data_IF_189474212845
#
_entry.id   IF_189474212845
#
_cell.length_a   1.000
_cell.length_b   1.000
_cell.length_c   1.000
_cell.angle_alpha   90.00
_cell.angle_beta   90.00
_cell.angle_gamma   90.00
#
_symmetry.space_group_name_H-M   'P 1'
#
loop_
_entity.id
_entity.type
_entity.pdbx_description
1 polymer ?
#
# COMPACT_ATOMS: atom_id res chain seq x y z
N UNK A 1 14.56 -38.10 2.11
CA UNK A 1 14.98 -36.55 2.04
C UNK A 1 14.26 -35.74 1.65
N UNK A 2 13.04 -36.14 1.80
CA UNK A 2 11.61 -35.38 1.17
C UNK A 2 11.19 -34.75 2.50
N UNK A 3 11.20 -35.37 3.63
CA UNK A 3 10.15 -34.85 4.50
C UNK A 3 10.93 -33.40 5.59
N UNK A 4 12.20 -32.81 4.96
CA UNK A 4 12.53 -31.68 5.19
C UNK A 4 12.22 -30.33 4.61
N UNK A 5 11.88 -30.84 3.39
CA UNK A 5 11.23 -29.61 2.81
C UNK A 5 10.09 -28.81 2.91
N UNK A 6 8.87 -29.52 3.40
CA UNK A 6 7.87 -29.67 4.04
C UNK A 6 7.79 -28.48 5.11
N UNK A 7 8.63 -29.09 5.72
CA UNK A 7 8.80 -28.65 7.62
C UNK A 7 9.36 -27.04 7.54
N UNK A 8 9.85 -26.39 6.04
CA UNK A 8 10.73 -25.56 6.06
C UNK A 8 9.51 -24.43 5.61
N UNK A 9 8.51 -25.05 4.76
CA UNK A 9 7.81 -23.91 4.01
C UNK A 9 6.47 -23.78 5.20
N UNK A 10 6.08 -24.79 5.74
CA UNK A 10 4.86 -24.47 7.16
C UNK A 10 5.42 -23.44 8.47
N UNK A 11 6.76 -23.81 8.11
CA UNK A 11 7.67 -22.87 9.36
C UNK A 11 7.79 -21.56 8.65
N UNK A 12 8.05 -21.36 8.12
CA UNK A 12 7.82 -19.92 6.89
C UNK A 12 6.43 -19.03 7.14
N UNK A 13 5.14 -19.87 6.80
CA UNK A 13 3.99 -19.70 6.54
C UNK A 13 3.18 -19.07 7.77
N UNK A 14 4.03 -19.26 8.83
CA UNK A 14 3.46 -19.28 10.38
C UNK A 14 3.79 -17.95 10.77
N UNK A 15 5.04 -17.45 10.13
CA UNK A 15 5.61 -15.99 10.79
C UNK A 15 5.61 -14.70 9.83
N UNK A 16 4.55 -14.84 9.03
CA UNK A 16 3.75 -13.97 8.08
C UNK A 16 2.76 -13.29 8.80
N UNK A 17 2.55 -11.98 9.14
CA UNK A 17 1.12 -11.38 9.88
C UNK A 17 0.03 -11.37 8.80
N UNK A 18 -0.97 -11.44 8.85
CA UNK A 18 -1.85 -11.36 7.96
C UNK A 18 -1.99 -9.98 7.03
N UNK A 19 -2.62 -9.66 5.98
CA UNK A 19 -2.96 -8.77 5.23
C UNK A 19 -4.26 -7.94 6.04
N UNK A 20 -4.90 -7.04 6.45
CA UNK A 20 -5.68 -6.35 7.00
C UNK A 20 -6.03 -5.47 5.91
N UNK A 21 -7.93 -5.56 5.64
CA UNK A 21 -7.83 -4.82 5.03
C UNK A 21 -9.64 -3.91 5.35
N UNK A 22 -9.17 -2.50 5.49
CA UNK A 22 -10.59 -2.15 5.72
C UNK A 22 -11.56 -2.08 4.33
N UNK A 23 -12.67 -2.41 4.89
CA UNK A 23 -14.02 -2.61 4.34
C UNK A 23 -14.99 -1.73 4.55
N UNK A 24 -15.80 -1.00 3.11
CA UNK A 24 -17.14 -0.13 3.87
C UNK A 24 -18.14 -0.07 2.65
N UNK A 25 -18.00 -0.88 1.90
CA UNK A 25 -18.69 -1.47 0.79
C UNK A 25 -18.99 -0.02 -0.20
N UNK A 26 -17.67 0.81 -0.65
CA UNK A 26 -17.44 1.56 -1.75
C UNK A 26 -16.53 1.10 -2.34
N UNK A 27 -16.68 1.22 -3.57
CA UNK A 27 -15.86 0.65 -4.95
C UNK A 27 -14.71 1.02 -4.52
N UNK A 28 -13.81 1.73 -3.89
CA UNK A 28 -12.44 1.93 -3.21
C UNK A 28 -11.91 0.85 -2.65
N UNK A 29 -12.96 0.49 -1.59
CA UNK A 29 -12.90 -0.30 -0.73
C UNK A 29 -12.92 -2.27 -1.20
N UNK A 30 -13.76 -2.10 -2.44
CA UNK A 30 -13.43 -3.31 -2.97
C UNK A 30 -12.47 -3.73 -3.82
N UNK A 31 -12.16 -2.42 -4.60
CA UNK A 31 -10.27 -2.47 -4.88
C UNK A 31 -9.50 -2.76 -4.15
N UNK A 32 -9.40 -2.05 -2.66
CA UNK A 32 -8.42 -2.30 -2.06
C UNK A 32 -8.91 -4.16 -1.54
N UNK A 33 -9.80 -4.78 -1.11
CA UNK A 33 -10.04 -5.81 -1.00
C UNK A 33 -9.80 -7.03 -2.26
N UNK A 34 -9.96 -6.81 -3.05
CA UNK A 34 -9.92 -7.75 -4.41
C UNK A 34 -8.06 -7.28 -4.80
N UNK A 35 -7.19 -6.25 -4.19
CA UNK A 35 -6.06 -6.31 -4.31
C UNK A 35 -5.60 -6.92 -3.05
N UNK A 36 -5.58 -6.99 -1.48
CA UNK A 36 -5.12 -7.72 -0.66
C UNK A 36 -5.40 -9.41 -1.62
N UNK A 37 -6.41 -9.77 -1.75
CA UNK A 37 -6.76 -11.01 -1.91
C UNK A 37 -5.41 -11.49 -3.13
N UNK A 38 -4.88 -10.68 -3.82
CA UNK A 38 -3.95 -10.85 -4.85
C UNK A 38 -2.90 -10.91 -4.49
N UNK A 39 -2.51 -10.33 -3.69
CA UNK A 39 -1.48 -10.15 -2.74
C UNK A 39 -1.37 -11.74 -1.86
N UNK A 40 -2.27 -11.75 -1.42
CA UNK A 40 -2.53 -13.39 -0.08
C UNK A 40 -2.51 -14.23 -1.79
N UNK A 41 -2.96 -14.40 -2.27
CA UNK A 41 -2.78 -15.71 -3.38
C UNK A 41 -1.02 -15.89 -3.46
N UNK A 42 -0.50 -14.72 -3.62
CA UNK A 42 1.11 -14.43 -4.13
C UNK A 42 1.60 -15.10 -2.88
N UNK A 43 1.47 -15.06 -1.56
CA UNK A 43 2.06 -15.21 -0.61
C UNK A 43 2.27 -16.00 0.43
N UNK A 44 0.59 -16.76 0.12
CA UNK A 44 0.25 -17.53 1.10
C UNK A 44 -0.38 -17.58 2.44
N UNK A 45 -0.34 -15.81 2.80
CA UNK A 45 -0.79 -14.83 3.91
C UNK A 45 -2.61 -14.92 3.99
N UNK A 46 -2.54 -15.07 5.24
CA UNK A 46 -4.50 -14.50 5.22
C UNK A 46 -4.78 -13.13 4.86
N UNK A 47 -6.06 -13.24 4.76
CA UNK A 47 -6.93 -11.69 4.69
C UNK A 47 -7.84 -11.71 5.77
N UNK A 48 -7.71 -10.50 6.23
CA UNK A 48 -8.57 -10.39 7.44
C UNK A 48 -9.55 -8.81 6.96
N UNK A 49 -10.68 -9.57 6.23
CA UNK A 49 -11.60 -8.08 5.81
C UNK A 49 -12.44 -7.53 7.12
N UNK A 50 -12.08 -6.04 7.73
CA UNK A 50 -12.66 -5.00 8.27
C UNK A 50 -13.39 -4.43 8.64
N UNK A 51 -14.59 -4.01 8.81
CA UNK A 51 -15.65 -3.51 8.75
C UNK A 51 -15.81 -2.75 10.19
N UNK A 52 -15.48 -1.55 10.27
CA UNK A 52 -15.41 -0.44 10.98
C UNK A 52 -16.65 -0.11 11.34
N UNK A 53 -17.70 0.22 12.27
CA UNK A 53 -18.53 1.04 12.27
C UNK A 53 -19.01 1.81 13.43
N UNK A 54 -19.57 2.45 13.28
CA UNK A 54 -19.97 3.84 14.52
C UNK A 54 -21.64 3.32 14.44
N UNK A 55 -22.12 3.80 15.78
CA UNK A 55 -23.97 3.87 15.10
C UNK A 55 -23.96 5.29 14.72
N UNK A 56 -24.44 4.81 13.84
CA UNK A 56 -24.96 6.32 12.86
C UNK A 56 -26.29 6.27 12.38
N UNK A 57 -27.03 7.58 12.27
CA UNK A 57 -28.62 7.01 11.79
C UNK A 57 -29.40 6.50 10.96
N UNK A 58 -27.92 5.84 10.28
CA UNK A 58 -28.12 5.30 9.06
C UNK A 58 -28.63 4.09 9.34
N UNK A 59 -28.70 3.64 10.93
CA UNK A 59 -28.05 2.14 11.00
C UNK A 59 -29.92 1.60 11.85
N UNK A 60 -30.49 2.77 11.77
CA UNK A 60 -31.65 2.79 12.62
C UNK A 60 -31.31 2.70 14.15
N UNK A 61 -32.43 2.23 14.87
CA UNK A 61 -32.42 2.49 16.12
C UNK A 61 -31.86 1.70 17.20
N UNK A 62 -30.71 2.60 18.18
CA UNK A 62 -30.06 1.17 18.94
C UNK A 62 -30.48 0.45 19.18
N UNK A 63 -29.91 -1.03 18.89
CA UNK A 63 -30.76 -2.48 19.70
C UNK A 63 -30.98 -1.95 21.07
N UNK A 64 -32.09 -2.35 21.79
CA UNK A 64 -32.36 -2.40 22.78
C UNK A 64 -32.28 -3.30 23.91
N UNK A 65 -32.32 -4.88 22.98
CA UNK A 65 -31.81 -6.28 23.86
C UNK A 65 -30.92 -6.82 23.20
N UNK A 66 -30.61 -8.31 23.43
CA UNK A 66 -29.59 -9.32 22.98
C UNK A 66 -29.51 -9.89 21.64
N UNK A 67 -30.94 -10.19 21.11
CA UNK A 67 -31.57 -10.66 20.32
C UNK A 67 -31.64 -9.64 19.18
N UNK A 68 -31.83 -8.45 19.19
CA UNK A 68 -31.31 -7.15 18.11
C UNK A 68 -30.27 -7.36 17.71
N UNK A 69 -29.67 -7.27 19.05
CA UNK A 69 -27.64 -7.40 18.69
C UNK A 69 -27.29 -8.36 18.05
N UNK A 70 -27.73 -9.36 18.60
CA UNK A 70 -27.10 -11.03 17.89
C UNK A 70 -27.72 -10.70 16.03
N UNK A 71 -28.85 -10.43 15.50
CA UNK A 71 -29.20 -10.13 14.70
C UNK A 71 -28.91 -9.27 13.75
N UNK A 72 -28.53 -7.96 14.28
CA UNK A 72 -27.20 -6.98 13.59
C UNK A 72 -26.03 -7.58 13.54
N UNK A 73 -25.24 -8.46 14.34
CA UNK A 73 -24.16 -9.29 14.37
C UNK A 73 -24.08 -10.30 12.77
N UNK A 74 -25.20 -10.82 12.77
CA UNK A 74 -25.05 -11.59 11.96
C UNK A 74 -25.51 -11.13 10.35
N UNK A 75 -26.54 -9.59 10.05
CA UNK A 75 -26.55 -8.97 9.40
C UNK A 75 -25.39 -8.61 8.65
N UNK A 76 -24.34 -7.35 9.45
CA UNK A 76 -22.97 -7.29 9.37
C UNK A 76 -22.27 -8.86 8.45
N UNK A 77 -22.20 -9.56 9.52
CA UNK A 77 -21.13 -10.58 8.72
C UNK A 77 -22.11 -11.25 7.48
N UNK A 78 -23.29 -11.11 7.52
CA UNK A 78 -23.40 -11.64 6.52
C UNK A 78 -22.91 -10.65 4.82
N UNK A 79 -23.34 -9.65 4.93
CA UNK A 79 -22.67 -8.28 4.34
C UNK A 79 -21.26 -8.38 4.07
N UNK A 80 -20.46 -8.77 4.68
CA UNK A 80 -19.23 -8.86 4.94
C UNK A 80 -18.89 -9.65 3.72
N UNK A 81 -19.82 -11.15 4.02
CA UNK A 81 -19.23 -12.28 3.30
C UNK A 81 -19.89 -11.96 1.54
N UNK A 82 -21.29 -11.40 1.46
CA UNK A 82 -21.14 -10.57 -0.11
C UNK A 82 -20.37 -9.72 -0.64
N UNK A 83 -19.97 -8.61 0.11
CA UNK A 83 -18.89 -8.23 -0.18
C UNK A 83 -17.55 -8.48 -0.57
N UNK A 84 -16.63 -9.53 0.06
CA UNK A 84 -15.64 -10.56 -0.23
C UNK A 84 -15.88 -10.98 -1.50
N UNK A 85 -16.97 -11.77 -1.38
CA UNK A 85 -17.44 -12.63 -2.58
C UNK A 85 -17.98 -11.86 -3.76
N UNK A 86 -18.36 -10.23 -3.87
CA UNK A 86 -18.39 -9.47 -5.11
C UNK A 86 -16.45 -9.43 -5.43
N UNK A 87 -15.44 -8.73 -4.46
CA UNK A 87 -14.62 -8.27 -4.59
C UNK A 87 -13.62 -9.59 -5.32
N UNK A 88 -14.12 -11.13 -5.15
CA UNK A 88 -13.05 -12.09 -5.57
C UNK A 88 -13.90 -12.16 -7.08
N UNK A 89 -14.84 -12.01 -7.08
CA UNK A 89 -15.42 -12.22 -8.69
C UNK A 89 -14.22 -12.09 -9.86
N UNK A 90 -14.46 -13.74 -9.93
CA UNK A 90 -12.96 -13.47 -11.15
C UNK A 90 -11.69 -13.83 -10.73
N UNK A 91 -11.39 -14.32 -9.07
CA UNK A 91 -10.20 -15.05 -8.77
C UNK A 91 -10.94 -16.43 -7.80
N UNK A 92 -9.41 -16.86 -8.35
CA UNK A 92 -9.49 -18.26 -7.20
C UNK A 92 -9.11 -18.00 -5.79
N UNK A 93 -9.66 -17.83 -4.97
CA UNK A 93 -9.50 -17.13 -3.85
C UNK A 93 -9.59 -19.20 -2.69
N UNK A 94 -8.73 -19.11 -1.79
CA UNK A 94 -8.86 -20.27 -0.34
C UNK A 94 -9.79 -19.68 0.44
N UNK A 95 -10.76 -19.69 0.46
CA UNK A 95 -11.97 -18.98 1.66
C UNK A 95 -11.54 -19.42 3.43
N UNK A 96 -10.93 -20.29 3.55
CA UNK A 96 -9.86 -20.40 4.86
C UNK A 96 -9.31 -19.65 5.04
N UNK A 97 -8.52 -18.79 4.50
CA UNK A 97 -7.51 -18.22 4.29
C UNK A 97 -8.01 -16.49 4.32
N UNK A 98 -9.62 -15.89 4.17
CA UNK A 98 -10.04 -15.10 4.66
C UNK A 98 -11.10 -15.05 6.15
N UNK A 99 -10.73 -14.02 6.79
CA UNK A 99 -11.30 -13.77 7.98
C UNK A 99 -11.95 -12.38 7.78
N UNK A 100 -13.37 -12.87 8.69
CA UNK A 100 -14.13 -11.53 8.13
C UNK A 100 -14.03 -11.17 10.18
N UNK A 101 -14.02 -9.75 10.46
CA UNK A 101 -13.99 -8.87 11.51
C UNK A 101 -14.94 -7.50 11.02
N UNK A 102 -16.03 -7.79 12.41
CA UNK A 102 -16.75 -6.55 12.72
C UNK A 102 -16.15 -6.05 13.69
N UNK A 103 -16.49 -4.48 13.74
CA UNK A 103 -15.94 -3.78 14.75
C UNK A 103 -16.50 -2.45 15.10
N UNK A 104 -17.12 -2.02 16.10
CA UNK A 104 -17.77 -0.77 17.04
C UNK A 104 -16.44 0.32 17.22
N UNK A 105 -16.17 0.61 16.34
CA UNK A 105 -15.11 1.74 16.31
C UNK A 105 -15.20 2.58 15.11
N UNK A 106 -14.26 3.86 15.00
CA UNK A 106 -14.16 4.84 13.93
C UNK A 106 -12.98 3.56 13.17
N UNK A 107 -13.05 3.75 12.11
CA UNK A 107 -12.26 3.06 11.26
C UNK A 107 -10.53 3.18 11.09
N UNK A 108 -10.12 5.00 11.29
CA UNK A 108 -8.79 4.33 11.96
C UNK A 108 -8.34 3.44 13.32
N UNK A 109 -9.24 3.75 14.13
CA UNK A 109 -9.08 3.59 15.37
C UNK A 109 -8.97 2.00 15.35
N UNK A 110 -9.51 1.28 14.25
CA UNK A 110 -9.98 0.13 14.36
C UNK A 110 -8.89 -0.85 13.63
N UNK A 111 -8.26 0.20 12.60
CA UNK A 111 -7.63 -0.76 11.77
C UNK A 111 -6.27 -0.49 12.60
N UNK A 112 -5.56 0.31 13.02
CA UNK A 112 -4.25 0.39 13.63
C UNK A 112 -4.25 -0.58 15.02
N UNK A 113 -5.50 -0.72 15.66
CA UNK A 113 -5.68 -1.66 16.56
C UNK A 113 -5.56 -3.18 16.19
N UNK A 114 -5.97 -3.67 15.21
CA UNK A 114 -6.50 -5.11 14.56
C UNK A 114 -4.87 -5.21 13.69
N UNK A 115 -4.63 -4.19 12.92
CA UNK A 115 -3.45 -4.09 11.99
C UNK A 115 -1.91 -4.06 12.56
N UNK A 116 -2.19 -3.54 13.76
CA UNK A 116 -0.54 -3.73 14.66
C UNK A 116 0.34 -4.57 14.40
N UNK A 117 0.10 -5.65 14.50
CA UNK A 117 1.06 -6.75 14.20
C UNK A 117 0.70 -7.39 13.08
N UNK A 118 0.06 -6.50 12.19
CA UNK A 118 -0.31 -7.46 10.55
C UNK A 118 1.09 -7.18 9.72
N UNK A 119 1.22 -8.07 8.77
CA UNK A 119 2.44 -7.70 7.63
C UNK A 119 1.58 -6.32 6.86
N UNK A 120 0.69 -5.80 6.79
CA UNK A 120 0.23 -4.24 6.08
C UNK A 120 -0.90 -4.44 6.42
N UNK A 121 -1.63 -2.94 6.20
CA UNK A 121 -3.09 -2.45 5.97
C UNK A 121 -2.97 -1.94 4.87
N UNK A 122 -4.70 -2.25 4.45
CA UNK A 122 -4.65 -1.91 2.80
C UNK A 122 -6.21 -1.49 3.33
N UNK A 123 -6.41 -0.22 2.36
CA UNK A 123 -7.14 0.63 2.24
C UNK A 123 -7.22 1.38 0.81
N UNK A 124 -8.84 1.77 0.71
CA UNK A 124 -8.96 2.14 -0.49
C UNK A 124 -8.81 3.97 -0.62
N UNK A 125 -8.57 4.36 -1.65
CA UNK A 125 -9.05 6.20 -1.52
C UNK A 125 -9.96 6.37 -2.28
N UNK A 126 -11.12 6.86 -1.47
CA UNK A 126 -11.69 7.39 -1.85
C UNK A 126 -11.65 9.12 -2.67
N UNK A 127 -12.47 8.73 -4.00
CA UNK A 127 -12.83 9.46 -4.68
C UNK A 127 -12.46 11.17 -4.78
N UNK A 128 -12.21 12.01 -4.09
CA UNK A 128 -12.71 12.94 -3.73
C UNK A 128 -12.55 14.02 -4.86
N UNK A 129 -13.46 13.89 -6.19
CA UNK A 129 -13.63 15.18 -7.07
C UNK A 129 -12.26 15.59 -7.29
N UNK A 130 -12.82 16.49 -8.89
CA UNK A 130 -11.18 16.80 -9.52
C UNK A 130 -9.65 17.88 -8.74
N UNK A 131 -11.01 18.19 -7.44
CA UNK A 131 -9.81 19.22 -7.20
C UNK A 131 -9.02 19.17 -5.69
N UNK A 132 -9.31 17.75 -5.56
CA UNK A 132 -9.30 16.96 -4.23
C UNK A 132 -8.45 15.73 -4.45
N UNK A 133 -8.02 15.44 -5.67
CA UNK A 133 -7.22 13.96 -6.24
C UNK A 133 -5.77 14.11 -5.44
N UNK A 134 -5.53 15.34 -4.99
CA UNK A 134 -3.68 15.61 -4.37
C UNK A 134 -3.40 14.89 -3.01
N UNK A 135 -5.12 15.19 -2.27
CA UNK A 135 -4.42 15.05 -0.94
C UNK A 135 -5.06 13.18 -0.20
N UNK A 136 -4.49 13.21 0.32
CA UNK A 136 -4.39 11.93 1.35
C UNK A 136 -5.65 11.62 1.40
N UNK A 137 -7.07 10.81 1.70
CA UNK A 137 -8.31 11.21 2.15
C UNK A 137 -7.91 10.80 3.90
N UNK A 138 -8.61 11.51 4.85
CA UNK A 138 -8.33 11.34 6.42
C UNK A 138 -7.83 9.99 6.93
N UNK A 139 -8.64 8.77 6.41
CA UNK A 139 -8.34 7.55 7.01
C UNK A 139 -7.04 7.23 6.89
N UNK A 140 -6.75 7.24 5.52
CA UNK A 140 -5.41 7.11 5.11
C UNK A 140 -4.03 8.16 5.09
N UNK A 141 -4.47 8.74 5.89
CA UNK A 141 -3.20 9.94 5.74
C UNK A 141 -2.90 9.94 7.28
N UNK A 142 -3.87 9.94 8.16
CA UNK A 142 -3.93 9.02 10.01
C UNK A 142 -3.26 7.55 9.97
N UNK A 143 -3.71 6.80 8.64
CA UNK A 143 -3.04 5.46 8.47
C UNK A 143 -1.47 5.69 8.39
N UNK A 144 -0.94 6.23 7.68
CA UNK A 144 0.08 6.60 7.17
C UNK A 144 1.03 6.97 8.19
N UNK A 145 0.78 8.01 9.18
CA UNK A 145 1.01 9.09 10.14
C UNK A 145 1.18 7.68 11.30
N UNK A 146 0.35 6.80 12.01
CA UNK A 146 0.05 6.38 13.03
C UNK A 146 0.31 4.94 12.62
N UNK A 147 0.67 4.32 11.84
CA UNK A 147 0.45 2.32 11.86
C UNK A 147 2.27 2.24 11.81
N UNK A 148 2.05 1.52 12.30
CA UNK A 148 3.95 0.38 13.04
C UNK A 148 3.78 0.03 11.58
N UNK A 149 3.36 -0.44 10.89
CA UNK A 149 2.88 -1.69 9.31
C UNK A 149 2.93 -0.92 8.54
N UNK A 150 3.98 -1.34 7.01
CA UNK A 150 3.22 -0.88 6.03
C UNK A 150 1.47 -0.39 5.64
N UNK A 151 1.73 0.73 5.18
CA UNK A 151 0.25 1.04 5.12
C UNK A 151 0.39 1.05 3.10
N UNK A 152 -0.46 0.42 2.28
CA UNK A 152 -1.18 0.45 0.75
C UNK A 152 -2.40 0.88 0.53
N UNK A 153 -2.41 2.02 0.08
CA UNK A 153 -3.53 2.78 -0.40
C UNK A 153 -3.85 2.73 -1.81
N UNK A 154 -4.93 1.69 -2.13
CA UNK A 154 -5.18 1.31 -3.31
C UNK A 154 -6.46 2.37 -4.16
N UNK A 155 -6.15 2.76 -5.04
CA UNK A 155 -6.33 3.71 -5.84
C UNK A 155 -7.26 3.33 -7.34
N UNK A 156 -8.61 3.27 -7.22
CA UNK A 156 -9.67 3.43 -8.85
C UNK A 156 -8.85 4.36 -9.24
N UNK A 157 -7.90 4.16 -10.90
CA UNK A 157 -7.85 5.07 -11.51
C UNK A 157 -8.86 4.82 -13.04
N UNK A 158 -9.19 5.96 -12.86
CA UNK A 158 -10.05 5.95 -14.70
C UNK A 158 -8.87 5.91 -15.66
N UNK A 159 -9.59 5.76 -17.22
CA UNK A 159 -8.68 6.14 -18.54
C UNK A 159 -7.96 7.90 -18.37
N UNK A 160 -9.35 8.83 -18.00
CA UNK A 160 -9.29 9.98 -17.94
C UNK A 160 -7.78 10.78 -16.74
N UNK A 161 -8.05 10.03 -16.01
CA UNK A 161 -6.78 10.22 -14.96
C UNK A 161 -6.00 9.78 -14.66
N UNK A 162 -5.26 8.98 -15.61
CA UNK A 162 -4.10 7.53 -15.98
C UNK A 162 -3.61 8.61 -16.84
N UNK A 163 -4.61 9.05 -18.14
CA UNK A 163 -3.97 10.12 -18.95
C UNK A 163 -3.81 11.26 -18.59
N UNK A 164 -3.85 12.23 -17.53
CA UNK A 164 -3.38 13.35 -17.23
C UNK A 164 -2.02 13.31 -16.06
N UNK A 165 -2.25 11.70 -15.21
CA UNK A 165 -1.31 11.77 -14.36
C UNK A 165 0.26 11.44 -14.82
N UNK A 166 0.15 10.52 -16.71
CA UNK A 166 1.01 10.52 -17.50
C UNK A 166 1.94 11.83 -18.12
N UNK A 167 0.87 12.70 -18.20
CA UNK A 167 1.06 14.15 -19.03
C UNK A 167 1.71 14.84 -17.83
N UNK A 168 1.29 15.08 -16.16
CA UNK A 168 2.11 15.41 -15.23
C UNK A 168 3.42 15.17 -15.24
N UNK A 169 3.86 13.64 -15.04
CA UNK A 169 5.11 12.86 -14.59
C UNK A 169 5.80 13.08 -15.67
N UNK A 170 5.24 13.34 -17.43
CA UNK A 170 6.85 13.95 -18.45
C UNK A 170 6.98 15.25 -18.27
N UNK A 171 6.14 16.16 -17.80
CA UNK A 171 6.00 17.53 -17.42
C UNK A 171 7.12 17.98 -16.97
N UNK A 172 6.73 16.77 -15.44
CA UNK A 172 8.10 17.09 -14.11
C UNK A 172 9.60 16.64 -14.53
N UNK A 173 9.66 15.55 -15.56
CA UNK A 173 10.66 14.61 -15.77
C UNK A 173 12.21 15.94 -16.78
N UNK A 174 12.72 16.77 -15.51
CA UNK A 174 13.84 17.96 -16.20
C UNK A 174 14.20 17.39 -17.60
N UNK A 175 14.77 16.30 -17.76
CA UNK A 175 16.30 15.96 -18.65
C UNK A 175 15.53 15.13 -19.99
N UNK A 176 15.75 15.31 -21.17
CA UNK A 176 15.56 14.79 -22.51
C UNK A 176 15.88 12.51 -22.55
N UNK A 177 16.90 12.46 -21.49
CA UNK A 177 17.15 11.40 -21.17
C UNK A 177 16.28 9.93 -20.95
N UNK A 178 15.60 10.03 -20.04
CA UNK A 178 14.08 9.23 -20.02
C UNK A 178 12.49 9.11 -19.92
N UNK A 179 12.43 9.53 -20.95
CA UNK A 179 11.43 9.55 -21.50
C UNK A 179 10.48 8.40 -21.91
N UNK A 180 10.09 7.55 -20.78
CA UNK A 180 8.96 6.33 -21.64
C UNK A 180 7.99 7.15 -21.59
N UNK A 181 7.56 6.59 -22.83
CA UNK A 181 6.49 6.83 -23.13
C UNK A 181 5.56 5.56 -23.46
N UNK A 182 4.61 5.90 -22.48
CA UNK A 182 3.48 4.90 -22.19
C UNK A 182 2.58 5.48 -23.40
N UNK A 183 2.44 4.49 -24.27
CA UNK A 183 1.28 5.11 -25.19
C UNK A 183 -0.14 5.24 -24.36
N UNK A 184 -1.19 5.85 -24.65
CA UNK A 184 -2.34 6.48 -23.91
C UNK A 184 -3.39 5.46 -24.24
N UNK A 185 -4.00 4.29 -23.28
CA UNK A 185 -4.51 3.06 -23.85
C UNK A 185 -4.41 2.12 -23.63
N UNK A 186 -3.23 2.00 -23.22
CA UNK A 186 -2.33 0.79 -23.18
C UNK A 186 -1.50 0.70 -21.80
N UNK A 187 -2.43 0.00 -20.60
CA UNK A 187 -1.73 0.03 -19.55
C UNK A 187 -1.16 -1.28 -19.74
N UNK A 188 0.54 -0.88 -19.00
CA UNK A 188 1.61 -1.90 -19.05
C UNK A 188 1.02 -2.80 -18.01
N UNK A 189 1.26 -4.39 -18.50
CA UNK A 189 0.98 -5.67 -17.81
C UNK A 189 1.67 -5.00 -16.35
N UNK A 190 1.04 -5.78 -14.94
CA UNK A 190 1.47 -5.46 -14.56
C UNK A 190 2.44 -5.53 -13.43
N UNK A 191 3.47 -7.01 -14.05
CA UNK A 191 4.81 -7.36 -13.93
C UNK A 191 5.71 -6.59 -14.94
N UNK A 192 4.99 -5.39 -15.69
CA UNK A 192 5.74 -4.55 -16.57
C UNK A 192 5.87 -3.17 -16.03
N UNK A 193 5.70 -3.01 -14.88
CA UNK A 193 5.19 -1.19 -14.67
C UNK A 193 6.40 -1.48 -13.10
N UNK A 194 7.03 -0.61 -13.29
CA UNK A 194 8.10 -0.72 -11.95
C UNK A 194 7.67 -0.20 -10.87
N UNK A 195 8.31 -1.41 -9.63
CA UNK A 195 7.92 -0.67 -8.14
C UNK A 195 9.17 0.51 -8.06
N UNK A 196 8.13 1.65 -7.54
CA UNK A 196 9.04 2.95 -7.60
C UNK A 196 9.04 3.37 -5.78
N UNK A 197 10.44 3.16 -5.49
CA UNK A 197 10.86 3.45 -4.09
C UNK A 197 11.21 4.51 -3.87
N UNK A 198 11.30 6.10 -3.31
CA UNK A 198 11.96 7.17 -2.49
C UNK A 198 12.52 7.21 -1.69
N UNK A 199 13.58 7.47 -1.63
CA UNK A 199 14.65 7.31 -0.63
C UNK A 199 15.12 8.66 -0.38
N UNK A 200 15.95 9.20 1.20
CA UNK A 200 15.96 9.91 1.56
C UNK A 200 17.21 9.94 2.32
N UNK A 201 17.73 8.35 2.50
CA UNK A 201 18.86 8.36 3.37
C UNK A 201 18.91 8.17 4.97
N UNK A 202 17.39 8.01 5.04
CA UNK A 202 16.97 7.32 6.76
C UNK A 202 16.60 6.43 7.10
N UNK A 203 17.11 5.69 8.00
CA UNK A 203 16.73 4.11 8.48
C UNK A 203 15.73 3.83 8.00
N UNK A 204 14.38 4.97 8.02
CA UNK A 204 12.63 4.62 7.73
C UNK A 204 12.88 4.45 6.39
N UNK A 205 13.72 5.05 5.23
CA UNK A 205 13.58 4.56 3.42
C UNK A 205 14.46 3.74 3.45
N UNK A 206 15.25 2.99 4.26
CA UNK A 206 16.24 1.50 4.10
C UNK A 206 14.80 0.55 3.98
N UNK A 207 14.00 0.67 5.36
CA UNK A 207 12.88 -0.16 5.38
C UNK A 207 12.36 -0.44 4.53
N UNK A 208 11.83 0.95 4.01
CA UNK A 208 10.87 1.11 2.37
C UNK A 208 11.79 0.32 1.25
N UNK A 209 13.25 0.81 1.24
CA UNK A 209 14.00 -0.12 0.22
C UNK A 209 13.96 -1.80 -0.08
N UNK A 210 14.13 -2.03 1.08
CA UNK A 210 13.77 -3.66 1.61
C UNK A 210 12.80 -4.09 0.92
N UNK A 211 11.34 -3.35 1.80
CA UNK A 211 10.39 -3.63 1.21
C UNK A 211 9.99 -3.51 -0.40
N UNK A 212 10.64 -2.91 -0.60
CA UNK A 212 10.29 -2.80 -2.16
C UNK A 212 10.92 -3.39 -3.33
N UNK A 213 12.01 -3.72 -2.62
CA UNK A 213 13.05 -5.15 -3.10
C UNK A 213 12.54 -6.24 -3.26
N UNK A 214 11.35 -6.88 -2.05
CA UNK A 214 10.81 -8.16 -2.06
C UNK A 214 9.83 -8.10 -2.36
N UNK A 215 8.92 -6.97 -2.44
CA UNK A 215 7.81 -7.43 -3.38
C UNK A 215 8.06 -6.53 -4.79
N UNK A 216 9.25 -6.38 -5.30
CA UNK A 216 9.45 -6.07 -7.12
C UNK A 216 9.92 -7.61 -7.12
N UNK A 217 10.44 -8.06 -6.33
CA UNK A 217 10.92 -9.80 -6.86
C UNK A 217 9.39 -10.83 -6.65
N UNK A 218 9.10 -10.82 -5.82
CA UNK A 218 7.48 -11.23 -6.17
C UNK A 218 6.68 -11.09 -7.14
N UNK A 219 6.83 -10.08 -7.61
CA UNK A 219 5.89 -9.58 -8.78
C UNK A 219 6.56 -9.83 -9.81
N UNK A 220 7.87 -10.28 -9.89
CA UNK A 220 9.01 -10.13 -11.14
C UNK A 220 8.21 -8.78 -11.86
N UNK A 221 8.71 -7.47 -11.00
CA UNK A 221 8.51 -6.25 -11.50
C UNK A 221 9.81 -5.70 -11.55
N UNK A 222 10.44 -4.67 -12.35
CA UNK A 222 11.23 -3.83 -12.19
C UNK A 222 11.37 -3.06 -11.11
N UNK A 223 12.47 -2.72 -10.40
CA UNK A 223 12.33 -1.75 -9.34
C UNK A 223 13.42 -0.37 -9.88
N UNK A 224 12.69 0.64 -9.26
CA UNK A 224 13.21 1.95 -9.61
C UNK A 224 13.44 2.93 -7.99
N UNK A 225 14.45 3.13 -8.22
CA UNK A 225 15.05 3.75 -6.99
C UNK A 225 15.06 5.17 -7.11
N UNK A 226 14.04 6.25 -6.47
CA UNK A 226 14.29 7.60 -6.89
C UNK A 226 15.08 8.32 -5.35
N UNK A 227 15.88 8.74 -5.17
CA UNK A 227 16.87 10.05 -4.36
C UNK A 227 16.46 11.18 -4.84
N UNK A 228 15.37 11.85 -3.87
CA UNK A 228 14.89 13.10 -4.32
C UNK A 228 15.76 14.10 -3.01
N UNK A 229 16.48 15.19 -4.16
CA UNK A 229 17.36 15.95 -3.10
C UNK A 229 17.51 17.62 -2.88
N UNK A 230 17.94 17.92 -2.12
CA UNK A 230 17.79 19.34 -2.11
C UNK A 230 19.43 20.11 -1.46
N UNK A 231 19.90 20.87 -2.31
CA UNK A 231 21.40 20.74 -1.49
C UNK A 231 21.38 21.40 -0.24
N UNK A 232 20.61 21.62 0.91
CA UNK A 232 20.26 21.32 2.46
C UNK A 232 20.82 20.23 2.90
N UNK A 233 19.94 19.35 2.33
CA UNK A 233 19.45 17.92 2.55
C UNK A 233 20.95 17.11 2.29
N UNK A 234 21.76 17.49 1.44
CA UNK A 234 23.36 17.07 1.16
C UNK A 234 24.33 17.28 2.30
N UNK A 235 24.24 17.93 2.98
CA UNK A 235 25.00 18.02 4.43
C UNK A 235 26.14 19.22 3.53
N UNK A 236 27.52 18.97 4.03
CA UNK A 236 28.11 19.70 3.97
C UNK A 236 28.95 18.94 2.49
N UNK A 237 29.11 20.13 1.86
CA UNK A 237 29.68 19.26 0.30
C UNK A 237 31.16 19.78 0.32
N UNK A 238 32.12 18.84 0.12
CA UNK A 238 33.14 19.16 0.34
C UNK A 238 34.05 20.10 -0.68
N UNK A 239 34.83 21.42 -0.04
CA UNK A 239 35.10 22.93 -0.78
C UNK A 239 33.72 23.20 -1.00
N UNK A 240 32.89 23.37 -0.47
CA UNK A 240 32.30 24.72 -0.23
C UNK A 240 31.14 24.66 0.89
N UNK A 241 32.13 24.35 1.86
CA UNK A 241 32.05 24.76 3.48
C UNK A 241 31.13 26.24 3.53
N UNK A 242 31.39 27.25 3.00
CA UNK A 242 31.44 28.78 3.29
C UNK A 242 30.34 29.22 1.42
N UNK A 243 30.11 28.13 0.52
CA UNK A 243 29.96 28.53 -0.30
C UNK A 243 28.53 27.70 -1.05
N UNK A 244 27.77 28.00 -1.84
CA UNK A 244 26.26 27.31 -2.21
C UNK A 244 27.53 26.69 -3.35
N UNK A 245 27.43 25.10 -3.56
CA UNK A 245 27.80 24.43 -4.48
C UNK A 245 26.70 24.36 -5.53
N UNK A 246 27.57 24.34 -6.59
CA UNK A 246 27.37 24.02 -8.04
C UNK A 246 26.51 22.65 -7.83
N UNK A 247 25.37 22.50 -8.70
CA UNK A 247 24.04 21.93 -8.66
C UNK A 247 24.65 20.47 -9.17
N UNK A 248 26.22 20.01 -10.50
CA UNK A 248 27.03 19.27 -10.55
C UNK A 248 27.42 18.26 -9.82
N UNK A 249 28.34 19.28 -8.62
CA UNK A 249 28.70 18.64 -7.82
C UNK A 249 27.84 18.27 -6.16
N UNK A 250 26.56 19.00 -6.51
CA UNK A 250 25.67 18.38 -5.51
C UNK A 250 24.55 17.15 -6.46
N UNK A 251 24.98 16.88 -7.48
CA UNK A 251 24.31 15.88 -8.67
C UNK A 251 25.34 14.88 -7.74
N UNK A 252 26.56 14.80 -7.77
CA UNK A 252 27.82 14.08 -7.88
C UNK A 252 27.66 13.51 -6.06
N UNK A 253 27.29 14.36 -5.22
CA UNK A 253 27.24 13.87 -3.78
C UNK A 253 25.77 12.99 -3.40
N UNK A 254 24.98 13.57 -4.01
CA UNK A 254 23.55 13.00 -4.25
C UNK A 254 23.59 10.90 -4.52
N UNK A 255 24.30 10.96 -5.74
CA UNK A 255 24.98 9.77 -6.57
C UNK A 255 25.71 9.11 -5.70
N UNK A 256 26.84 9.99 -4.88
CA UNK A 256 27.59 8.95 -3.59
C UNK A 256 26.39 7.93 -2.95
N UNK A 257 25.55 9.18 -1.92
CA UNK A 257 24.98 8.37 -1.01
C UNK A 257 23.99 7.60 -1.40
N UNK A 258 23.20 7.98 -2.69
CA UNK A 258 22.73 6.68 -3.15
C UNK A 258 22.90 5.41 -3.30
N UNK A 259 24.48 5.30 -3.66
CA UNK A 259 25.45 4.11 -3.74
C UNK A 259 25.67 3.42 -2.64
N UNK A 260 26.00 4.46 -1.44
CA UNK A 260 26.13 4.02 -0.04
C UNK A 260 24.94 3.44 0.38
N UNK A 261 23.89 4.05 0.52
CA UNK A 261 22.44 3.60 0.89
C UNK A 261 21.93 2.23 -0.13
N UNK A 262 22.48 2.16 -1.43
CA UNK A 262 22.10 0.48 -1.91
C UNK A 262 22.90 -0.29 -1.08
N UNK A 263 24.75 -0.13 -1.12
CA UNK A 263 24.98 -1.03 -1.03
C UNK A 263 24.61 -1.40 0.99
N UNK A 264 24.44 -0.45 1.42
CA UNK A 264 23.99 -0.96 2.89
C UNK A 264 22.76 -1.58 3.09
N UNK A 265 22.20 -2.08 2.46
CA UNK A 265 20.71 -2.64 1.97
C UNK A 265 21.08 -4.44 1.17
N UNK A 266 22.29 -4.43 0.49
CA UNK A 266 22.51 -5.65 -0.33
C UNK A 266 22.90 -6.44 0.79
N UNK A 267 22.32 -7.09 0.63
CA UNK A 267 22.29 -8.83 1.87
C UNK A 267 22.74 -10.08 0.94
#
# INVERSE_FOLDING_TARGET
>A
MSDTILQSNDVMDSRRGDIVVGVDGSDESFAALRWALGEASLTGQQVNAVYAWTHSWDMGSQPEDEEQWAQMRHDIARRLREWVAQASQGMTIDENRVKLTSVKATGTAALLEIGKDAQQIVVGRRSLGRVARWFLGSLSASLAEEAKVPVTVVRILDDEEASVQDAIANALTPTEETVSYTMPGSPLPRNQRPVVVGVDGSETSKHALRFAIDFAALHHAPLQVMFCWQLKDLGVVKGYENAVAPISVGQAQAERMLDELLDSVQV
#
